data_IF_153772939173
#
_entry.id   IF_153772939173
#
_cell.length_a   1.000
_cell.length_b   1.000
_cell.length_c   1.000
_cell.angle_alpha   90.00
_cell.angle_beta   90.00
_cell.angle_gamma   90.00
#
_symmetry.space_group_name_H-M   'P 1'
#
loop_
_entity.id
_entity.type
_entity.pdbx_description
1 polymer ?
#
# COMPACT_ATOMS: atom_id res chain seq x y z
N UNK A 1 8.68 32.81 -3.92
CA UNK A 1 7.54 33.04 -3.03
C UNK A 1 7.92 34.11 -1.81
N UNK A 2 7.44 34.72 -1.15
CA UNK A 2 7.79 35.16 -0.10
C UNK A 2 7.42 34.35 1.29
N UNK A 3 8.47 34.41 1.51
CA UNK A 3 8.93 33.71 3.24
C UNK A 3 7.68 32.63 4.02
N UNK A 4 6.95 34.30 4.82
CA UNK A 4 5.51 34.60 5.41
C UNK A 4 4.42 33.13 4.58
N UNK A 5 3.89 33.58 3.43
CA UNK A 5 3.44 33.19 2.70
C UNK A 5 3.89 31.11 2.25
N UNK A 6 5.28 30.96 2.14
CA UNK A 6 5.69 29.70 1.95
C UNK A 6 6.13 28.83 3.24
N UNK A 7 6.13 29.60 4.44
CA UNK A 7 5.79 29.09 5.72
C UNK A 7 4.08 28.32 6.21
N UNK A 8 3.29 28.87 5.70
CA UNK A 8 1.58 28.95 5.71
C UNK A 8 1.38 27.87 4.62
N UNK A 9 1.95 27.73 3.57
CA UNK A 9 1.32 26.78 2.61
C UNK A 9 2.56 25.58 2.86
N UNK A 10 3.42 25.59 3.80
CA UNK A 10 4.41 24.15 3.90
C UNK A 10 3.46 23.69 4.84
N UNK A 11 2.34 24.20 5.76
CA UNK A 11 1.62 23.56 7.32
C UNK A 11 0.68 22.94 6.44
N UNK A 12 -0.01 22.96 4.80
CA UNK A 12 -1.12 22.24 4.45
C UNK A 12 -0.23 20.84 3.82
N UNK A 13 1.18 20.96 3.97
CA UNK A 13 1.59 19.26 3.28
C UNK A 13 2.08 18.52 5.13
N UNK A 14 1.70 18.98 6.53
CA UNK A 14 1.30 18.27 7.45
C UNK A 14 1.30 16.65 7.12
N UNK A 15 0.46 16.29 6.50
CA UNK A 15 0.18 14.87 6.29
C UNK A 15 1.99 14.05 6.20
N UNK A 16 2.50 15.03 5.24
CA UNK A 16 3.69 14.16 4.69
C UNK A 16 5.12 14.55 5.25
N UNK A 17 4.82 15.53 6.32
CA UNK A 17 5.94 16.40 7.09
C UNK A 17 6.24 15.37 8.55
N UNK A 18 7.02 15.13 8.65
CA UNK A 18 7.72 14.98 10.16
C UNK A 18 9.30 14.87 9.77
N UNK A 19 9.64 15.72 11.11
CA UNK A 19 10.87 15.46 11.06
C UNK A 19 12.05 14.41 10.69
N UNK A 20 11.88 13.02 11.17
CA UNK A 20 12.61 12.14 10.53
C UNK A 20 12.73 11.77 9.17
N UNK A 21 11.49 12.06 8.49
CA UNK A 21 11.55 11.83 7.21
C UNK A 21 12.09 12.63 6.49
N UNK A 22 11.52 14.19 6.67
CA UNK A 22 12.78 15.13 6.01
C UNK A 22 13.96 15.68 6.06
N UNK A 23 14.54 14.99 7.56
CA UNK A 23 16.03 14.87 7.96
C UNK A 23 16.84 13.92 6.82
N UNK A 24 15.48 12.42 6.80
CA UNK A 24 16.51 11.40 5.90
C UNK A 24 16.53 11.68 4.51
N UNK A 25 15.51 12.51 3.93
CA UNK A 25 15.17 13.02 2.83
C UNK A 25 16.28 13.59 2.16
N UNK A 26 16.35 15.14 3.16
CA UNK A 26 17.71 15.90 2.78
C UNK A 26 18.96 15.10 2.34
N UNK A 27 19.40 14.46 3.69
CA UNK A 27 20.44 13.31 3.69
C UNK A 27 20.76 12.90 2.56
N UNK A 28 19.94 12.24 1.98
CA UNK A 28 19.56 11.18 0.45
C UNK A 28 20.41 12.25 -0.54
N UNK A 29 19.50 13.30 -0.71
CA UNK A 29 19.38 14.91 -1.80
C UNK A 29 20.78 15.25 -1.90
N UNK A 30 21.83 14.85 -0.39
CA UNK A 30 22.80 15.86 -0.29
C UNK A 30 22.63 17.20 -0.21
N UNK A 31 22.04 17.79 0.61
CA UNK A 31 21.73 19.35 0.60
C UNK A 31 21.07 20.10 2.00
N UNK A 32 20.95 20.89 2.49
CA UNK A 32 21.19 21.44 3.37
C UNK A 32 21.30 20.85 4.84
N UNK A 33 22.84 20.64 4.97
CA UNK A 33 22.90 19.77 6.01
C UNK A 33 22.74 19.90 7.79
N UNK A 34 22.74 21.53 7.58
CA UNK A 34 22.53 22.14 8.87
C UNK A 34 21.09 22.31 9.25
N UNK A 35 20.23 21.48 8.17
CA UNK A 35 18.52 21.20 9.12
C UNK A 35 18.89 21.16 10.26
N UNK A 36 19.25 19.77 11.15
CA UNK A 36 18.70 19.42 12.37
C UNK A 36 19.61 20.34 13.40
N UNK A 37 20.94 21.05 13.53
CA UNK A 37 21.45 22.45 13.87
C UNK A 37 20.18 23.47 14.02
N UNK A 38 19.65 23.84 12.96
CA UNK A 38 18.27 24.91 12.67
C UNK A 38 17.37 24.31 13.40
N UNK A 39 17.48 23.46 13.02
CA UNK A 39 15.53 23.10 13.92
C UNK A 39 16.07 22.49 15.71
N UNK A 40 17.03 22.53 15.74
CA UNK A 40 17.45 22.70 17.46
C UNK A 40 17.30 23.79 18.29
N UNK A 41 17.91 24.67 17.20
CA UNK A 41 18.13 26.21 17.51
C UNK A 41 17.02 26.61 17.33
N UNK A 42 15.37 26.94 16.74
CA UNK A 42 14.53 27.30 16.90
C UNK A 42 13.78 26.82 17.68
N UNK A 43 13.89 25.54 18.17
CA UNK A 43 13.54 25.12 20.02
C UNK A 43 13.96 25.40 20.97
N UNK A 44 15.55 25.85 21.46
CA UNK A 44 15.40 26.62 21.99
C UNK A 44 15.46 28.47 22.34
N UNK A 45 15.15 28.80 21.05
CA UNK A 45 14.00 30.12 21.01
C UNK A 45 12.86 29.85 21.00
N UNK A 46 12.33 29.20 20.85
CA UNK A 46 10.78 28.47 21.25
C UNK A 46 10.47 27.19 21.52
N UNK A 47 10.33 27.06 22.85
CA UNK A 47 9.70 25.46 23.36
C UNK A 47 8.65 25.06 23.32
N UNK A 48 7.45 25.94 23.42
CA UNK A 48 6.67 25.80 23.12
C UNK A 48 6.04 25.44 20.99
N UNK A 49 7.53 25.53 20.53
CA UNK A 49 7.08 25.60 18.88
C UNK A 49 6.67 23.99 18.60
N UNK A 50 5.39 23.42 18.06
CA UNK A 50 5.04 22.69 17.77
C UNK A 50 6.25 21.69 16.03
N UNK A 51 5.89 20.48 16.47
CA UNK A 51 6.81 19.64 15.29
C UNK A 51 6.67 20.29 14.04
N UNK A 52 5.32 20.89 13.57
CA UNK A 52 5.37 20.51 12.24
C UNK A 52 5.64 22.19 11.70
N UNK A 53 5.44 23.11 12.79
CA UNK A 53 5.70 24.79 12.82
C UNK A 53 6.98 24.56 12.83
N UNK A 54 8.13 23.65 13.73
CA UNK A 54 9.43 23.90 13.67
C UNK A 54 9.86 23.75 11.98
N UNK A 55 9.33 22.25 11.40
CA UNK A 55 9.85 21.93 9.99
C UNK A 55 9.91 22.74 9.20
N UNK A 56 8.71 23.64 9.27
CA UNK A 56 8.26 24.83 8.34
C UNK A 56 9.40 26.10 8.51
N UNK A 57 10.01 26.43 9.74
CA UNK A 57 10.52 27.63 9.98
C UNK A 57 12.28 26.89 9.61
N UNK A 58 12.28 25.94 9.75
CA UNK A 58 13.38 25.10 9.54
C UNK A 58 13.73 25.24 8.04
N UNK A 59 12.83 24.74 7.30
CA UNK A 59 12.57 24.76 5.69
C UNK A 59 12.77 25.65 5.03
N UNK A 60 12.21 27.55 5.26
CA UNK A 60 12.21 28.49 5.23
C UNK A 60 13.30 29.29 5.37
N UNK A 61 13.77 29.06 6.30
CA UNK A 61 15.21 29.24 6.73
C UNK A 61 15.95 29.15 5.84
N UNK A 62 16.01 27.97 5.68
CA UNK A 62 17.14 27.77 4.32
C UNK A 62 17.07 28.17 3.00
N UNK A 63 15.77 28.51 2.62
CA UNK A 63 15.68 29.13 1.65
C UNK A 63 16.22 30.59 2.23
N UNK A 64 15.80 31.25 2.92
CA UNK A 64 16.25 32.44 2.77
C UNK A 64 18.08 32.70 3.21
N UNK A 65 18.51 31.60 3.56
CA UNK A 65 19.79 31.85 3.72
C UNK A 65 20.58 31.04 2.03
N UNK A 66 20.17 30.83 1.22
CA UNK A 66 20.31 30.37 0.17
C UNK A 66 21.42 28.83 0.51
N UNK A 67 20.95 27.96 1.20
CA UNK A 67 20.93 26.89 1.78
C UNK A 67 20.08 25.30 1.06
N UNK A 68 18.81 25.84 0.91
CA UNK A 68 18.30 25.11 0.17
C UNK A 68 17.50 26.59 -1.06
N UNK A 69 17.40 25.97 -2.34
CA UNK A 69 16.25 27.04 -3.42
C UNK A 69 15.06 26.25 -3.67
N UNK A 70 13.88 26.85 -3.87
CA UNK A 70 12.45 26.82 -3.97
C UNK A 70 12.65 25.39 -5.09
N UNK A 71 13.58 25.28 -5.93
CA UNK A 71 13.16 24.39 -7.01
C UNK A 71 13.78 22.65 -5.92
N UNK A 72 14.48 22.54 -5.07
CA UNK A 72 14.86 22.03 -4.31
C UNK A 72 13.92 21.54 -3.37
N UNK A 73 13.29 22.56 -2.73
CA UNK A 73 12.53 22.40 -1.63
C UNK A 73 11.02 21.34 -2.36
N UNK A 74 10.76 21.92 -3.35
CA UNK A 74 9.67 21.18 -4.50
C UNK A 74 10.02 19.71 -4.83
N UNK A 75 11.08 19.87 -5.14
CA UNK A 75 11.78 18.37 -5.36
C UNK A 75 11.75 17.19 -3.57
N UNK A 76 12.31 17.84 -2.82
CA UNK A 76 12.19 17.20 -1.01
C UNK A 76 10.69 16.80 -1.05
N UNK A 77 9.59 17.94 -1.55
CA UNK A 77 8.45 17.60 -1.10
C UNK A 77 7.53 16.75 -2.10
N UNK A 78 8.34 16.61 -3.21
CA UNK A 78 7.56 15.29 -4.24
C UNK A 78 7.97 13.68 -3.44
N UNK A 79 9.33 14.26 -2.82
CA UNK A 79 9.77 12.43 -2.21
C UNK A 79 9.07 12.68 -1.04
N UNK A 80 8.83 13.33 0.34
CA UNK A 80 7.67 12.96 1.15
C UNK A 80 6.44 12.75 0.68
N UNK A 81 5.97 13.03 -0.26
CA UNK A 81 4.94 12.38 -0.60
C UNK A 81 4.49 11.32 -1.14
N UNK A 82 5.78 10.60 -2.37
CA UNK A 82 6.07 9.59 -2.32
C UNK A 82 5.89 8.66 -1.51
N UNK A 83 6.88 8.59 -0.22
CA UNK A 83 6.86 7.94 0.71
C UNK A 83 5.88 7.39 1.38
N UNK A 84 4.76 8.23 1.03
CA UNK A 84 3.86 8.32 2.18
C UNK A 84 2.57 8.28 1.13
N UNK A 85 2.89 7.83 0.07
CA UNK A 85 1.65 7.42 -0.76
C UNK A 85 1.79 5.89 -1.22
N UNK A 86 1.28 4.97 -0.15
CA UNK A 86 2.15 3.73 -0.13
C UNK A 86 0.56 2.42 -0.83
N UNK A 87 -0.36 3.17 -0.68
CA UNK A 87 -1.85 2.80 -1.09
C UNK A 87 -2.06 2.65 -2.38
N UNK A 88 -2.20 1.47 -3.11
CA UNK A 88 -2.19 1.63 -4.62
C UNK A 88 -3.33 0.69 -5.06
N UNK A 89 -4.22 1.67 -6.17
CA UNK A 89 -4.58 0.85 -6.89
C UNK A 89 -4.66 0.62 -8.11
N UNK A 90 -4.14 -0.55 -8.58
CA UNK A 90 -3.59 -1.10 -9.61
C UNK A 90 -5.10 -0.97 -11.28
N UNK A 91 -4.82 -0.83 -12.12
CA UNK A 91 -5.13 -1.16 -12.80
C UNK A 91 -4.23 -1.48 -14.49
N UNK A 92 -5.15 -2.79 -15.51
CA UNK A 92 -4.19 -3.01 -16.76
C UNK A 92 -4.42 -1.58 -17.32
N UNK A 93 -2.96 -0.94 -18.59
CA UNK A 93 -2.64 -0.55 -19.20
C UNK A 93 -2.99 -0.89 -20.31
N UNK A 94 -3.97 -0.37 -21.51
CA UNK A 94 -4.18 -1.25 -22.59
C UNK A 94 -3.65 -0.65 -23.83
N UNK A 95 -3.37 0.74 -23.65
CA UNK A 95 -2.96 1.44 -24.75
C UNK A 95 -2.73 2.46 -24.49
N UNK A 96 -2.17 3.30 -25.62
CA UNK A 96 -1.15 5.29 -25.38
C UNK A 96 -1.27 5.83 -26.84
N UNK A 97 -1.60 6.90 -27.03
CA UNK A 97 -1.83 7.77 -28.10
C UNK A 97 -0.03 8.27 -28.77
N UNK A 98 0.61 7.74 -28.14
CA UNK A 98 2.05 8.70 -27.77
C UNK A 98 2.82 7.37 -27.40
N UNK A 99 3.94 7.36 -27.95
CA UNK A 99 5.08 6.44 -27.85
C UNK A 99 5.97 6.85 -26.20
N UNK A 100 6.07 6.18 -25.21
CA UNK A 100 7.03 6.79 -24.20
C UNK A 100 8.35 6.88 -24.01
N UNK A 101 9.04 6.36 -24.92
CA UNK A 101 10.24 5.77 -25.44
C UNK A 101 10.80 7.04 -26.40
N UNK A 102 9.92 7.52 -26.96
CA UNK A 102 10.32 9.20 -27.87
C UNK A 102 10.48 10.46 -27.06
N UNK A 103 11.83 10.55 -26.54
CA UNK A 103 12.60 11.53 -25.16
C UNK A 103 11.83 13.10 -25.92
N UNK A 104 11.52 13.07 -27.52
CA UNK A 104 11.14 14.13 -27.72
C UNK A 104 9.46 14.52 -27.57
N UNK A 105 9.04 13.40 -27.88
CA UNK A 105 7.33 13.38 -27.81
C UNK A 105 7.21 13.79 -26.22
N UNK A 106 7.55 13.25 -24.91
CA UNK A 106 7.28 13.11 -23.87
C UNK A 106 7.38 14.71 -23.22
N UNK A 107 8.06 15.25 -23.61
CA UNK A 107 7.80 17.05 -23.20
C UNK A 107 6.66 17.39 -24.14
N UNK A 108 6.09 17.25 -24.38
CA UNK A 108 4.98 17.67 -25.84
C UNK A 108 3.96 17.36 -25.27
N UNK A 109 3.92 16.34 -24.67
CA UNK A 109 3.12 14.85 -23.92
C UNK A 109 2.66 15.68 -22.61
N UNK A 110 3.48 16.03 -21.60
CA UNK A 110 3.54 16.64 -20.18
C UNK A 110 3.38 17.85 -20.50
N UNK A 111 3.34 18.58 -20.92
CA UNK A 111 2.82 19.94 -21.40
C UNK A 111 1.37 20.20 -21.87
N UNK A 112 1.13 19.25 -22.87
CA UNK A 112 -0.45 18.99 -23.51
C UNK A 112 -1.74 18.68 -22.24
N UNK A 113 -0.97 17.83 -21.61
CA UNK A 113 -1.37 17.43 -20.03
C UNK A 113 -1.42 18.27 -18.74
N UNK A 114 -0.77 19.28 -19.04
CA UNK A 114 -0.70 20.26 -18.17
C UNK A 114 0.19 20.63 -17.45
N UNK A 115 1.25 19.67 -17.31
CA UNK A 115 2.55 19.75 -16.39
C UNK A 115 3.71 20.70 -16.37
N UNK A 116 4.08 21.58 -15.35
CA UNK A 116 5.32 22.36 -15.77
C UNK A 116 6.35 21.70 -15.97
N UNK A 117 7.21 22.18 -16.74
CA UNK A 117 8.77 21.92 -17.49
C UNK A 117 9.55 21.22 -16.04
N UNK A 118 9.24 21.92 -14.59
CA UNK A 118 10.22 21.48 -13.40
C UNK A 118 9.25 21.62 -12.37
N UNK A 119 8.95 20.75 -11.32
CA UNK A 119 8.14 20.80 -10.07
C UNK A 119 8.07 21.86 -9.86
N UNK A 120 6.53 22.20 -9.31
CA UNK A 120 5.89 23.58 -8.49
C UNK A 120 4.52 22.83 -7.68
N UNK A 121 5.51 22.27 -6.83
CA UNK A 121 4.03 21.83 -5.55
C UNK A 121 3.50 23.21 -4.79
N UNK A 122 4.75 23.97 -4.04
CA UNK A 122 4.35 24.99 -3.50
C UNK A 122 3.61 25.63 -4.06
N UNK A 123 3.82 26.43 -5.31
CA UNK A 123 3.34 27.29 -6.08
C UNK A 123 1.84 26.75 -6.35
N UNK A 124 1.70 25.20 -6.30
CA UNK A 124 0.47 24.40 -7.13
C UNK A 124 -0.68 24.96 -6.15
N UNK A 125 -0.56 25.29 -4.70
CA UNK A 125 -2.25 25.66 -4.25
C UNK A 125 -2.65 26.77 -4.72
N UNK A 126 -1.41 28.18 -5.42
CA UNK A 126 -1.95 29.03 -5.81
C UNK A 126 -2.62 29.04 -7.32
N UNK A 127 -2.15 27.90 -8.14
CA UNK A 127 -2.69 28.02 -9.66
C UNK A 127 -4.03 27.54 -9.51
N UNK A 128 -4.32 28.12 -10.95
CA UNK A 128 -5.72 27.34 -11.42
C UNK A 128 -5.78 26.35 -11.42
N UNK A 129 -6.67 25.70 -11.20
CA UNK A 129 -6.97 23.94 -11.20
C UNK A 129 -7.05 23.70 -13.07
N UNK A 130 -7.09 23.03 -13.54
CA UNK A 130 -6.83 22.13 -14.62
C UNK A 130 -8.50 21.02 -14.03
N UNK A 131 -8.53 20.20 -15.24
CA UNK A 131 -10.23 19.43 -14.86
C UNK A 131 -9.79 18.67 -14.09
N UNK A 132 -11.27 18.27 -13.26
CA UNK A 132 -11.67 17.76 -12.28
C UNK A 132 -11.25 18.19 -11.41
N UNK A 133 -10.95 19.46 -10.83
CA UNK A 133 -10.11 20.22 -10.06
C UNK A 133 -8.83 20.10 -9.05
N UNK A 134 -8.17 19.50 -10.45
CA UNK A 134 -6.39 18.96 -9.77
C UNK A 134 -5.78 19.75 -10.06
N UNK A 135 -4.52 20.39 -9.57
CA UNK A 135 -3.40 20.97 -10.02
C UNK A 135 -2.05 20.11 -10.59
N UNK A 136 -1.68 19.69 -12.08
CA UNK A 136 -0.66 19.54 -11.85
C UNK A 136 0.51 19.90 -11.46
N UNK A 137 1.14 19.16 -10.10
CA UNK A 137 2.50 19.75 -10.08
C UNK A 137 3.82 19.43 -10.68
N UNK A 138 4.18 18.25 -10.79
CA UNK A 138 5.46 17.93 -11.04
C UNK A 138 5.32 16.56 -11.77
N UNK A 139 6.82 16.09 -12.14
CA UNK A 139 6.58 15.08 -12.46
C UNK A 139 8.02 13.89 -12.33
N UNK A 140 8.09 13.04 -12.97
CA UNK A 140 9.16 12.68 -13.14
C UNK A 140 9.13 11.25 -14.10
N UNK A 141 9.71 10.72 -14.75
CA UNK A 141 10.51 9.84 -15.50
C UNK A 141 11.51 9.07 -15.37
N UNK A 142 11.56 7.33 -15.66
CA UNK A 142 12.87 6.86 -15.55
C UNK A 142 12.89 6.47 -16.89
N UNK A 143 13.70 6.43 -17.50
CA UNK A 143 14.28 6.31 -18.98
C UNK A 143 13.68 5.28 -19.85
N UNK A 144 12.01 6.07 -20.30
CA UNK A 144 10.86 5.36 -21.09
C UNK A 144 9.80 4.38 -20.22
N UNK A 145 10.73 3.79 -18.89
CA UNK A 145 9.78 2.66 -18.48
C UNK A 145 8.57 2.97 -17.69
N UNK A 146 9.08 4.37 -17.10
CA UNK A 146 7.25 4.95 -16.56
C UNK A 146 7.28 6.48 -16.38
N UNK A 147 5.95 7.04 -16.59
CA UNK A 147 5.49 8.25 -15.89
C UNK A 147 5.31 8.38 -15.43
N UNK A 148 5.30 9.38 -13.68
CA UNK A 148 5.07 9.39 -12.49
C UNK A 148 4.62 10.73 -12.97
N UNK A 149 3.32 10.93 -12.19
CA UNK A 149 2.35 12.46 -12.02
C UNK A 149 2.54 12.56 -10.90
N UNK A 150 2.40 13.88 -10.15
CA UNK A 150 1.76 14.42 -9.25
C UNK A 150 0.93 15.36 -9.43
N UNK A 151 -0.50 14.62 -9.45
CA UNK A 151 -1.41 15.83 -8.66
C UNK A 151 -1.82 15.95 -7.16
N UNK A 152 -2.53 17.29 -7.03
CA UNK A 152 -3.02 17.70 -6.21
C UNK A 152 -4.80 18.29 -6.12
N UNK A 153 -5.31 17.90 -5.36
CA UNK A 153 -6.43 18.67 -4.80
C UNK A 153 -6.74 19.95 -4.67
N UNK A 154 -7.05 20.94 -5.57
CA UNK A 154 -7.31 22.42 -5.69
C UNK A 154 -7.61 22.87 -4.29
N UNK A 155 -8.76 22.19 -3.73
CA UNK A 155 -9.34 22.78 -2.82
C UNK A 155 -8.25 21.85 -1.00
N UNK A 156 -8.34 22.62 -0.76
CA UNK A 156 -7.88 22.21 1.20
C UNK A 156 -8.94 21.42 1.67
N UNK A 157 -8.66 20.62 2.08
CA UNK A 157 -9.41 19.80 2.93
C UNK A 157 -8.99 19.80 4.38
N UNK A 158 -10.10 19.79 5.00
CA UNK A 158 -10.57 20.43 6.35
C UNK A 158 -10.30 18.85 7.13
N UNK A 159 -9.82 18.49 7.88
CA UNK A 159 -9.28 16.99 8.74
C UNK A 159 -9.57 17.07 10.24
N UNK A 160 -9.91 16.43 10.37
CA UNK A 160 -10.39 16.63 12.67
C UNK A 160 -10.26 15.35 12.73
N UNK A 161 -8.72 15.34 13.67
CA UNK A 161 -8.29 14.06 14.24
C UNK A 161 -9.03 14.48 15.75
N UNK A 162 -8.78 12.80 16.20
CA UNK A 162 -10.30 12.60 17.67
C UNK A 162 -8.86 13.63 19.07
N UNK A 163 -9.80 14.14 19.42
CA UNK A 163 -9.48 15.20 20.59
C UNK A 163 -8.22 16.57 20.07
N UNK A 164 -8.08 16.50 18.71
CA UNK A 164 -7.56 18.12 18.42
C UNK A 164 -8.26 18.67 17.16
N UNK A 165 -7.93 19.81 17.08
CA UNK A 165 -8.50 20.90 16.45
C UNK A 165 -7.94 20.60 14.85
N UNK A 166 -9.39 21.12 14.04
CA UNK A 166 -9.36 21.00 12.91
C UNK A 166 -8.44 21.56 12.00
N UNK A 167 -7.81 20.84 10.80
CA UNK A 167 -6.79 21.46 10.63
C UNK A 167 -7.13 21.71 8.70
N UNK A 168 -6.23 22.65 8.05
CA UNK A 168 -6.83 22.81 6.99
C UNK A 168 -5.42 21.53 6.17
N UNK A 169 -5.51 20.52 4.81
CA UNK A 169 -4.31 20.27 4.55
C UNK A 169 -5.05 19.89 2.79
N UNK A 170 -3.82 19.74 2.26
CA UNK A 170 -3.54 19.45 0.93
C UNK A 170 -3.50 17.34 0.60
N UNK A 171 -4.22 17.15 -0.23
CA UNK A 171 -4.12 16.04 -0.49
C UNK A 171 -3.80 15.69 -1.88
N UNK A 172 -2.43 14.67 -2.03
CA UNK A 172 -1.87 14.79 -3.75
C UNK A 172 -2.34 12.82 -3.83
N UNK A 173 -2.42 13.12 -5.22
CA UNK A 173 -2.97 11.51 -6.14
C UNK A 173 -1.36 11.03 -7.03
N UNK A 174 -0.50 10.30 -6.48
CA UNK A 174 0.51 9.89 -7.55
C UNK A 174 -0.01 9.14 -8.05
N UNK A 175 -0.18 9.26 -9.77
CA UNK A 175 -0.39 8.79 -10.85
C UNK A 175 1.00 7.94 -11.34
N UNK A 176 1.13 6.63 -11.62
CA UNK A 176 2.23 6.28 -12.05
C UNK A 176 1.81 5.12 -13.65
N UNK A 177 2.42 5.38 -14.57
CA UNK A 177 1.65 4.97 -15.81
C UNK A 177 3.26 3.85 -16.27
N UNK A 178 3.23 2.71 -15.81
CA UNK A 178 3.82 1.74 -16.01
C UNK A 178 4.18 1.36 -17.04
N UNK A 179 4.30 1.46 -17.77
CA UNK A 179 4.78 0.71 -19.68
C UNK A 179 5.26 0.00 -19.53
N UNK A 180 6.61 -0.79 -18.94
CA UNK A 180 7.17 -1.78 -18.92
C UNK A 180 6.14 -3.03 -18.17
N UNK A 181 5.60 -2.47 -17.16
CA UNK A 181 4.67 -3.33 -16.55
C UNK A 181 3.39 -3.91 -16.72
N UNK A 182 3.09 -2.68 -17.90
CA UNK A 182 1.68 -2.51 -18.52
C UNK A 182 0.68 -2.44 -17.30
N UNK A 183 0.95 -1.51 -16.06
CA UNK A 183 -0.01 -1.51 -14.88
C UNK A 183 -0.09 0.39 -14.93
N UNK A 184 -1.42 0.70 -14.43
CA UNK A 184 -1.63 2.29 -13.94
C UNK A 184 -1.92 2.10 -12.75
N UNK A 185 -0.56 2.58 -11.98
CA UNK A 185 -0.80 2.93 -10.11
C UNK A 185 -1.30 4.06 -9.92
N UNK A 186 -2.61 4.35 -9.26
CA UNK A 186 -2.70 5.56 -8.53
C UNK A 186 -2.85 5.21 -6.93
N UNK A 187 -1.95 5.87 -6.52
CA UNK A 187 -1.69 6.05 -5.17
C UNK A 187 -2.18 7.11 -4.46
N UNK A 188 -2.73 7.07 -3.19
CA UNK A 188 -3.12 7.64 -2.71
C UNK A 188 -2.73 7.57 -0.92
N UNK A 189 -3.09 8.48 -0.14
CA UNK A 189 -2.88 7.95 1.28
C UNK A 189 -4.02 8.04 1.47
N UNK A 190 -4.30 6.88 2.76
CA UNK A 190 -5.51 6.06 3.16
C UNK A 190 -5.97 6.93 4.79
N UNK A 191 -6.98 7.96 4.43
CA UNK A 191 -7.05 8.97 6.07
C UNK A 191 -8.42 8.61 5.86
N UNK A 192 -8.90 8.90 7.25
CA UNK A 192 -9.93 8.31 8.25
C UNK A 192 -10.36 9.74 8.76
N UNK A 193 -11.23 10.54 8.54
CA UNK A 193 -11.50 11.75 9.34
C UNK A 193 -11.55 12.84 8.52
N UNK A 194 -11.82 12.72 7.25
CA UNK A 194 -12.10 14.09 6.39
C UNK A 194 -13.60 14.60 6.72
N UNK A 195 -14.01 15.78 7.16
CA UNK A 195 -15.04 16.78 7.65
C UNK A 195 -15.95 16.95 5.68
N UNK A 196 -15.26 17.38 5.26
CA UNK A 196 -15.97 17.82 3.36
C UNK A 196 -16.93 16.75 3.32
N UNK A 197 -18.10 17.50 2.82
CA UNK A 197 -19.20 17.47 2.97
C UNK A 197 -18.96 16.09 1.09
N UNK A 198 -18.29 17.35 0.67
CA UNK A 198 -18.25 16.78 -0.93
C UNK A 198 -17.32 15.02 -0.93
N UNK A 199 -18.27 13.82 -1.53
CA UNK A 199 -17.89 12.67 -1.68
C UNK A 199 -16.91 12.58 -2.38
N UNK A 200 -16.22 13.38 -3.17
CA UNK A 200 -15.34 12.83 -4.51
C UNK A 200 -14.46 13.37 -3.51
N UNK A 201 -14.17 14.27 -2.93
CA UNK A 201 -13.17 14.50 -1.63
C UNK A 201 -12.64 13.68 -0.51
N UNK A 202 -13.93 13.57 -0.07
CA UNK A 202 -14.17 12.72 1.45
C UNK A 202 -13.88 11.15 1.47
N UNK A 203 -14.49 10.50 0.16
CA UNK A 203 -14.50 9.05 0.19
C UNK A 203 -13.24 8.92 -0.54
N UNK A 204 -12.76 7.31 -0.30
CA UNK A 204 -11.82 6.32 -1.32
C UNK A 204 -12.33 6.32 -2.70
N UNK A 205 -13.37 6.10 -2.58
CA UNK A 205 -13.89 5.85 -3.56
C UNK A 205 -14.21 6.57 -4.67
N UNK A 206 -15.14 8.00 -4.45
CA UNK A 206 -14.97 9.44 -5.30
C UNK A 206 -13.55 9.74 -4.92
N UNK A 207 -12.30 9.72 -4.25
CA UNK A 207 -11.07 10.01 -5.15
C UNK A 207 -10.72 9.39 -6.49
N UNK A 208 -10.67 8.00 -6.16
CA UNK A 208 -10.50 7.24 -7.30
C UNK A 208 -10.96 7.55 -8.14
N UNK A 209 -12.70 7.56 -8.52
CA UNK A 209 -13.51 7.59 -9.36
C UNK A 209 -12.57 9.02 -10.40
N UNK A 210 -12.83 10.02 -9.38
CA UNK A 210 -12.02 11.57 -10.00
C UNK A 210 -11.06 11.19 -10.70
N UNK A 211 -10.24 10.26 -9.98
CA UNK A 211 -8.76 10.17 -10.77
C UNK A 211 -9.00 9.73 -12.09
N UNK A 212 -9.48 8.60 -12.25
CA UNK A 212 -9.65 7.94 -13.33
C UNK A 212 -10.46 9.01 -14.33
N UNK A 213 -11.47 9.58 -14.63
CA UNK A 213 -12.38 10.18 -15.41
C UNK A 213 -10.98 11.58 -15.64
N UNK A 214 -9.84 12.16 -14.35
CA UNK A 214 -8.85 12.91 -14.94
C UNK A 214 -7.78 12.27 -15.93
N UNK A 215 -7.66 11.20 -15.44
CA UNK A 215 -6.98 10.20 -16.43
C UNK A 215 -7.79 9.82 -17.91
N UNK A 216 -8.75 9.86 -17.88
CA UNK A 216 -9.68 9.83 -18.99
C UNK A 216 -9.48 11.21 -20.05
N UNK A 217 -9.92 12.59 -19.05
CA UNK A 217 -9.43 13.52 -19.81
C UNK A 217 -8.36 13.93 -20.65
N UNK A 218 -7.19 13.40 -20.39
CA UNK A 218 -5.56 13.18 -20.74
C UNK A 218 -5.97 13.29 -22.29
N UNK A 219 -5.16 14.49 -22.93
CA UNK A 219 -5.03 14.22 -24.50
C UNK A 219 -3.22 14.56 -24.75
N UNK A 220 -2.57 13.57 -24.95
CA UNK A 220 -3.26 12.13 -26.23
C UNK A 220 -3.58 11.13 -24.97
N UNK A 221 -4.31 10.57 -25.30
CA UNK A 221 -5.12 9.29 -24.41
C UNK A 221 -4.28 8.41 -23.94
N UNK A 222 -4.50 8.08 -22.69
CA UNK A 222 -3.94 6.66 -22.57
C UNK A 222 -5.69 5.70 -21.82
N UNK A 223 -5.04 4.65 -22.01
CA UNK A 223 -6.44 3.61 -22.10
C UNK A 223 -6.06 2.77 -21.11
N UNK A 224 -7.15 2.42 -20.10
CA UNK A 224 -6.68 1.53 -19.14
C UNK A 224 -8.23 0.27 -18.84
N UNK A 225 -7.93 -0.33 -17.86
CA UNK A 225 -9.23 -1.25 -17.05
C UNK A 225 -8.81 -2.41 -15.63
N UNK A 226 -9.61 -2.11 -15.42
CA UNK A 226 -9.62 -2.97 -14.25
C UNK A 226 -9.20 -4.44 -13.97
N UNK A 227 -8.39 -4.47 -12.86
CA UNK A 227 -7.70 -6.49 -12.67
C UNK A 227 -8.91 -6.86 -12.43
N UNK A 228 -9.93 -7.36 -13.13
CA UNK A 228 -11.07 -8.35 -12.42
C UNK A 228 -10.83 -9.75 -11.49
N UNK A 229 -9.49 -10.49 -12.37
CA UNK A 229 -9.21 -11.94 -11.82
C UNK A 229 -8.11 -11.42 -10.19
N UNK A 230 -8.35 -10.63 -9.49
CA UNK A 230 -7.19 -10.44 -8.50
C UNK A 230 -7.55 -11.48 -7.25
N UNK A 231 -8.74 -11.75 -6.93
CA UNK A 231 -9.18 -12.60 -6.09
C UNK A 231 -8.47 -14.43 -5.87
N UNK A 232 -8.24 -14.43 -7.99
CA UNK A 232 -7.68 -15.98 -8.14
C UNK A 232 -6.58 -15.61 -8.23
N UNK A 233 -5.89 -14.47 -8.52
CA UNK A 233 -4.14 -14.18 -7.75
C UNK A 233 -3.92 -14.18 -6.78
N UNK A 234 -4.67 -13.64 -5.75
CA UNK A 234 -4.15 -13.71 -4.38
C UNK A 234 -4.09 -15.66 -3.68
N UNK A 235 -4.98 -16.07 -4.45
CA UNK A 235 -5.35 -17.30 -4.25
C UNK A 235 -3.45 -18.14 -4.50
N UNK A 236 -3.46 -17.83 -5.75
CA UNK A 236 -2.22 -18.75 -6.62
C UNK A 236 -1.08 -18.06 -5.80
N UNK A 237 -1.07 -17.02 -5.21
CA UNK A 237 -0.12 -16.17 -4.43
C UNK A 237 0.13 -17.15 -3.13
N UNK A 238 -0.97 -17.14 -2.66
CA UNK A 238 -1.15 -17.87 -1.13
C UNK A 238 -0.34 -19.51 -1.64
N UNK A 239 -0.63 -19.58 -2.37
CA UNK A 239 -0.50 -21.27 -2.60
C UNK A 239 0.75 -21.35 -2.84
N UNK A 240 1.45 -20.36 -3.77
CA UNK A 240 2.66 -20.62 -3.98
C UNK A 240 3.63 -20.68 -2.44
N UNK A 241 3.00 -19.80 -1.31
CA UNK A 241 3.36 -19.16 0.39
C UNK A 241 3.04 -20.70 0.91
N UNK A 242 2.00 -21.14 0.88
CA UNK A 242 1.77 -22.27 1.69
C UNK A 242 1.89 -23.73 0.87
N UNK A 243 2.21 -24.15 -0.35
CA UNK A 243 2.04 -25.12 -0.31
C UNK A 243 3.16 -26.56 0.46
N UNK A 244 4.35 -25.51 0.07
CA UNK A 244 5.82 -26.49 0.78
C UNK A 244 5.48 -26.74 1.80
N UNK A 245 4.95 -25.60 2.71
CA UNK A 245 5.07 -25.60 4.28
C UNK A 245 2.96 -26.79 4.63
N UNK A 246 2.44 -27.13 3.70
CA UNK A 246 1.27 -27.83 3.91
C UNK A 246 1.68 -29.31 3.67
N UNK A 247 2.15 -29.39 2.22
CA UNK A 247 3.12 -30.95 1.99
C UNK A 247 3.99 -31.48 3.32
N UNK A 248 4.81 -30.63 3.89
CA UNK A 248 5.85 -31.52 4.92
C UNK A 248 4.69 -31.46 6.15
N UNK A 249 3.90 -30.82 6.81
CA UNK A 249 2.88 -30.79 7.69
C UNK A 249 1.99 -31.79 7.48
N UNK A 250 1.39 -32.63 6.03
CA UNK A 250 1.19 -33.36 5.85
C UNK A 250 2.00 -34.68 6.21
N UNK A 251 3.24 -34.74 5.44
CA UNK A 251 4.00 -35.61 5.76
C UNK A 251 4.70 -35.50 7.34
N UNK A 252 4.63 -34.89 7.58
CA UNK A 252 5.00 -35.22 9.36
C UNK A 252 3.45 -36.43 9.95
N UNK A 253 2.17 -35.52 9.64
CA UNK A 253 0.88 -36.26 10.22
C UNK A 253 0.78 -37.70 10.03
N UNK A 254 0.92 -37.93 9.11
CA UNK A 254 1.64 -39.28 8.46
C UNK A 254 2.09 -40.00 9.70
N UNK A 255 2.86 -39.73 10.27
CA UNK A 255 3.60 -40.68 11.96
C UNK A 255 2.85 -40.30 12.86
N UNK A 256 1.80 -40.13 12.85
CA UNK A 256 0.63 -40.24 14.24
C UNK A 256 -0.60 -41.03 13.96
N UNK A 257 -0.46 -40.72 12.42
CA UNK A 257 -1.84 -41.85 12.58
C UNK A 257 -2.71 -42.90 13.45
N UNK A 258 -1.77 -43.58 13.67
CA UNK A 258 -2.31 -44.99 14.73
C UNK A 258 -2.41 -44.16 15.84
N UNK A 259 -1.96 -43.24 16.43
CA UNK A 259 -2.15 -42.58 17.33
C UNK A 259 -3.73 -41.75 17.71
N UNK A 260 -3.44 -41.05 16.12
CA UNK A 260 -4.87 -40.44 16.06
C UNK A 260 -6.26 -41.04 16.10
N UNK A 261 -6.11 -42.19 15.03
CA UNK A 261 -7.14 -43.01 15.15
C UNK A 261 -7.73 -43.57 16.64
N UNK A 262 -6.15 -44.34 17.48
CA UNK A 262 -6.83 -44.28 18.71
C UNK A 262 -7.54 -43.57 19.50
N UNK A 263 -6.74 -41.92 19.87
CA UNK A 263 -7.36 -41.07 20.26
C UNK A 263 -8.77 -40.94 20.17
N UNK A 264 -8.79 -40.92 18.88
CA UNK A 264 -10.25 -40.48 18.28
C UNK A 264 -11.48 -41.54 18.71
N UNK A 265 -11.30 -43.08 18.55
CA UNK A 265 -11.67 -44.02 19.09
C UNK A 265 -12.33 -43.61 20.43
N UNK A 266 -11.36 -43.17 20.97
CA UNK A 266 -11.41 -43.00 22.89
C UNK A 266 -12.61 -42.07 22.81
N UNK A 267 -11.90 -41.25 22.30
CA UNK A 267 -13.29 -40.01 22.53
C UNK A 267 -14.89 -40.19 21.94
N UNK A 268 -14.41 -40.69 20.71
CA UNK A 268 -15.82 -40.91 20.52
C UNK A 268 -17.26 -42.35 21.23
N UNK A 269 -16.29 -42.99 21.81
CA UNK A 269 -16.88 -44.16 22.27
C UNK A 269 -16.92 -43.56 24.29
N UNK A 270 -16.53 -42.07 24.33
CA UNK A 270 -17.20 -41.73 25.48
C UNK A 270 -17.71 -41.06 25.95
N UNK A 271 -18.02 -40.01 24.71
CA UNK A 271 -18.50 -38.66 24.62
C UNK A 271 -19.77 -38.73 23.83
N UNK A 272 -19.52 -39.23 22.17
CA UNK A 272 -20.56 -39.90 21.50
C UNK A 272 -20.57 -38.37 20.83
N UNK A 273 -19.92 -37.88 20.28
CA UNK A 273 -19.68 -36.07 19.50
C UNK A 273 -20.87 -36.24 18.74
N UNK A 274 -21.66 -35.16 18.28
CA UNK A 274 -22.69 -35.09 17.45
C UNK A 274 -21.54 -33.68 16.43
N UNK A 275 -21.49 -34.21 14.65
CA UNK A 275 -20.62 -34.40 13.82
C UNK A 275 -21.58 -33.05 12.84
N UNK A 276 -20.75 -31.99 12.84
CA UNK A 276 -21.65 -31.07 11.59
C UNK A 276 -20.83 -30.74 10.35
N UNK A 277 -21.48 -30.55 8.87
CA UNK A 277 -20.77 -30.74 7.96
C UNK A 277 -19.97 -31.50 7.81
N UNK A 278 -20.20 -33.20 7.87
CA UNK A 278 -19.02 -34.46 7.54
C UNK A 278 -17.53 -33.87 8.30
N UNK A 279 -17.59 -33.12 9.34
CA UNK A 279 -16.70 -32.82 9.95
C UNK A 279 -15.83 -33.71 11.33
N UNK A 280 -15.04 -34.93 11.05
CA UNK A 280 -15.02 -35.99 12.10
C UNK A 280 -14.21 -35.32 13.04
N UNK A 281 -14.33 -36.09 14.31
CA UNK A 281 -13.44 -36.18 15.22
C UNK A 281 -11.79 -36.20 15.04
N UNK A 282 -11.71 -37.55 14.10
CA UNK A 282 -10.22 -37.36 13.54
C UNK A 282 -9.92 -36.13 12.76
N UNK A 283 -10.72 -35.42 11.79
CA UNK A 283 -10.09 -33.95 11.20
C UNK A 283 -9.69 -32.85 12.37
N UNK A 284 -10.82 -32.54 13.56
CA UNK A 284 -10.50 -31.74 14.44
C UNK A 284 -9.25 -32.14 15.23
N UNK A 285 -8.88 -33.07 15.47
CA UNK A 285 -7.40 -33.55 16.04
C UNK A 285 -6.28 -33.81 14.86
N UNK A 286 -6.76 -34.55 13.86
CA UNK A 286 -5.53 -33.55 12.92
C UNK A 286 -5.74 -32.40 12.23
N UNK A 287 -6.32 -31.67 12.43
CA UNK A 287 -6.03 -29.37 11.94
C UNK A 287 -5.38 -29.14 13.40
N UNK A 288 -5.60 -29.61 14.48
CA UNK A 288 -4.56 -28.94 15.69
C UNK A 288 -3.53 -29.83 15.34
N UNK A 289 -3.18 -31.20 15.34
CA UNK A 289 -1.86 -31.35 14.81
C UNK A 289 -1.18 -30.78 13.88
N UNK A 290 -1.63 -30.33 12.90
CA UNK A 290 -1.30 -29.80 11.74
C UNK A 290 -0.65 -28.39 11.88
N UNK A 291 -1.70 -27.73 12.55
CA UNK A 291 -1.28 -26.34 13.02
C UNK A 291 0.04 -26.26 14.25
N UNK A 292 0.45 -27.31 15.16
CA UNK A 292 1.25 -27.51 15.86
C UNK A 292 2.80 -28.09 15.42
N UNK A 293 2.22 -28.85 14.29
CA UNK A 293 3.73 -29.00 13.47
C UNK A 293 4.41 -28.03 12.79
N UNK A 294 2.91 -27.25 11.73
CA UNK A 294 3.47 -25.92 11.05
C UNK A 294 4.10 -25.30 11.70
N UNK A 295 3.96 -25.00 13.15
CA UNK A 295 4.74 -23.90 14.07
C UNK A 295 5.74 -24.04 14.88
N UNK A 296 6.04 -25.69 14.52
CA UNK A 296 7.33 -25.83 14.28
C UNK A 296 8.44 -25.89 13.40
N UNK A 297 8.21 -26.29 12.29
CA UNK A 297 8.96 -25.91 10.91
C UNK A 297 9.78 -24.49 11.15
N UNK A 298 10.82 -24.51 9.81
CA UNK A 298 11.71 -23.31 9.74
C UNK A 298 11.53 -23.14 8.73
N UNK A 299 11.12 -21.15 8.36
CA UNK A 299 9.98 -20.27 8.24
C UNK A 299 11.06 -19.61 6.68
N UNK A 300 12.51 -19.81 6.97
CA UNK A 300 13.40 -18.48 6.50
C UNK A 300 13.59 -18.35 5.43
N UNK A 301 12.47 -19.11 4.21
CA UNK A 301 12.93 -18.79 2.66
C UNK A 301 11.54 -18.37 1.49
N UNK A 302 10.38 -18.57 2.04
CA UNK A 302 9.59 -18.36 1.20
C UNK A 302 8.72 -17.03 1.28
N UNK A 303 8.66 -16.54 3.00
CA UNK A 303 7.71 -15.22 3.24
C UNK A 303 6.64 -16.00 4.18
N UNK A 304 5.56 -15.60 4.40
CA UNK A 304 4.76 -15.63 5.49
C UNK A 304 3.24 -15.04 4.86
N UNK A 305 2.39 -15.65 4.90
CA UNK A 305 0.47 -15.23 5.13
C UNK A 305 0.50 -14.95 6.44
N UNK A 306 0.36 -14.01 6.95
CA UNK A 306 -0.02 -13.87 8.41
C UNK A 306 -1.58 -13.55 8.31
N UNK A 307 -2.09 -12.70 7.24
CA UNK A 307 -3.62 -12.75 7.51
C UNK A 307 -4.44 -13.44 5.93
N UNK A 308 -5.33 -13.93 6.14
CA UNK A 308 -6.66 -14.33 5.05
C UNK A 308 -7.68 -13.97 4.98
N UNK A 309 -8.43 -13.72 4.14
CA UNK A 309 -9.85 -13.60 4.39
C UNK A 309 -10.72 -13.92 2.48
N UNK A 310 -11.43 -15.29 3.41
CA UNK A 310 -12.27 -15.92 1.94
C UNK A 310 -13.97 -15.87 2.27
N UNK A 311 -14.74 -16.22 1.17
CA UNK A 311 -16.13 -16.70 0.97
C UNK A 311 -15.83 -18.16 1.29
N UNK A 312 -17.34 -18.78 2.20
CA UNK A 312 -17.49 -19.94 2.01
C UNK A 312 -18.77 -19.78 1.57
N UNK A 313 -19.31 -19.92 0.18
CA UNK A 313 -20.82 -19.55 -0.42
C UNK A 313 -21.42 -20.88 0.11
N UNK A 314 -22.41 -20.89 0.26
CA UNK A 314 -23.50 -22.09 0.42
C UNK A 314 -24.15 -22.33 -0.83
N UNK A 315 -24.22 -23.72 -1.47
CA UNK A 315 -24.59 -24.14 -2.48
C UNK A 315 -26.11 -23.61 -3.42
N UNK A 316 -26.79 -23.57 -2.42
CA UNK A 316 -28.37 -23.10 -2.45
C UNK A 316 -28.71 -21.84 -2.61
N UNK A 317 -27.53 -21.01 -2.30
CA UNK A 317 -28.04 -18.81 -2.71
C UNK A 317 -26.50 -18.20 -2.76
N UNK A 318 -26.46 -17.58 -3.86
CA UNK A 318 -25.05 -17.03 -4.29
C UNK A 318 -25.39 -15.46 -3.87
N UNK A 319 -26.36 -15.31 -2.56
CA UNK A 319 -26.46 -14.16 -2.03
C UNK A 319 -25.82 -14.32 -0.62
N UNK A 320 -26.17 -15.76 -0.11
CA UNK A 320 -25.49 -16.00 1.15
C UNK A 320 -24.20 -16.22 0.78
N UNK A 321 -22.91 -15.90 2.06
CA UNK A 321 -22.18 -16.69 2.11
C UNK A 321 -21.42 -16.49 3.61
N UNK A 322 -20.93 -17.25 3.97
CA UNK A 322 -19.91 -17.09 5.44
C UNK A 322 -18.78 -16.59 5.38
N UNK A 323 -17.95 -16.02 5.74
CA UNK A 323 -16.89 -15.51 5.81
C UNK A 323 -16.00 -15.69 7.04
N UNK A 324 -14.42 -16.43 6.30
CA UNK A 324 -13.53 -17.24 7.15
C UNK A 324 -12.95 -15.83 6.88
N UNK A 325 -11.99 -15.37 8.31
CA UNK A 325 -11.02 -14.24 8.36
C UNK A 325 -9.87 -14.68 9.58
N UNK A 326 -8.67 -15.22 9.49
CA UNK A 326 -8.05 -15.50 9.83
C UNK A 326 -6.98 -14.67 10.04
N UNK A 327 -6.57 -13.95 11.19
CA UNK A 327 -5.34 -13.02 10.88
C UNK A 327 -4.83 -12.86 12.22
N UNK A 328 -3.25 -13.09 12.34
CA UNK A 328 -2.35 -12.84 13.66
C UNK A 328 -1.52 -11.82 13.86
N UNK A 329 -1.86 -11.36 15.17
CA UNK A 329 -1.29 -9.61 15.82
C UNK A 329 -0.15 -10.18 15.76
N UNK A 330 0.60 -11.19 15.87
CA UNK A 330 2.34 -11.24 16.65
C UNK A 330 2.87 -11.88 14.77
N UNK A 331 2.69 -11.09 13.60
CA UNK A 331 2.68 -11.95 12.36
C UNK A 331 3.19 -13.23 12.42
N UNK A 332 2.68 -14.35 13.32
CA UNK A 332 2.80 -15.48 12.87
C UNK A 332 1.87 -15.88 11.83
N UNK A 333 2.87 -17.52 11.01
CA UNK A 333 1.94 -17.59 9.90
C UNK A 333 0.25 -17.85 9.88
N UNK A 334 -0.59 -18.25 9.19
CA UNK A 334 -1.87 -18.36 9.26
C UNK A 334 -1.87 -19.87 9.42
N UNK A 335 -0.89 -20.73 8.50
CA UNK A 335 -0.77 -22.27 8.31
C UNK A 335 -0.37 -22.91 9.86
N UNK A 336 -0.28 -21.95 11.14
CA UNK A 336 -0.13 -22.24 12.23
C UNK A 336 -1.47 -21.82 13.21
N UNK A 337 -2.16 -21.66 12.75
CA UNK A 337 -3.87 -21.53 13.17
C UNK A 337 -4.73 -22.81 12.89
N UNK A 338 -5.25 -23.19 13.64
CA UNK A 338 -5.95 -24.40 13.32
C UNK A 338 -7.13 -24.53 12.63
N UNK A 339 -8.03 -22.94 12.80
CA UNK A 339 -8.85 -22.13 12.23
C UNK A 339 -8.44 -22.45 10.11
N UNK A 340 -7.01 -22.48 9.93
CA UNK A 340 -6.78 -22.36 8.81
C UNK A 340 -6.96 -23.75 8.09
N UNK A 341 -6.33 -24.83 8.57
CA UNK A 341 -6.61 -26.09 8.31
C UNK A 341 -8.03 -26.65 8.46
N UNK A 342 -8.74 -26.13 9.06
CA UNK A 342 -10.11 -26.10 9.19
C UNK A 342 -10.72 -25.98 7.97
N UNK A 343 -10.68 -25.05 7.43
CA UNK A 343 -11.08 -24.19 6.18
C UNK A 343 -10.41 -24.51 5.10
N UNK A 344 -9.54 -25.57 5.04
CA UNK A 344 -8.64 -25.31 3.71
C UNK A 344 -9.04 -26.27 2.37
N UNK A 345 -10.35 -26.88 3.26
CA UNK A 345 -11.06 -27.50 2.06
C UNK A 345 -11.66 -26.27 1.27
N UNK A 346 -12.44 -25.78 1.97
CA UNK A 346 -13.47 -24.84 1.52
C UNK A 346 -12.43 -23.53 0.60
N UNK A 347 -11.06 -23.33 1.13
CA UNK A 347 -10.25 -22.48 0.55
C UNK A 347 -9.80 -23.24 -1.10
N UNK A 348 -9.60 -24.19 -1.06
CA UNK A 348 -9.22 -25.00 -1.87
C UNK A 348 -10.12 -25.04 -3.16
N UNK A 349 -11.34 -25.60 -2.69
CA UNK A 349 -12.55 -25.11 -3.61
C UNK A 349 -12.92 -24.14 -4.06
N UNK A 350 -12.77 -22.96 -3.43
CA UNK A 350 -13.59 -21.37 -4.17
C UNK A 350 -12.75 -21.31 -4.59
N UNK A 351 -11.10 -21.38 -4.54
CA UNK A 351 -10.06 -20.69 -5.33
C UNK A 351 -9.77 -19.29 -5.62
N UNK A 352 -10.22 -18.42 -4.03
CA UNK A 352 -10.56 -17.36 -4.13
C UNK A 352 -10.57 -16.53 -3.25
N UNK A 353 -9.32 -15.60 -2.88
CA UNK A 353 -9.32 -14.78 -2.09
C UNK A 353 -9.59 -13.19 -1.79
N UNK A 354 -10.27 -12.91 -0.62
CA UNK A 354 -10.94 -10.91 -0.97
C UNK A 354 -9.46 -10.46 -0.46
N UNK A 355 -8.89 -10.73 0.71
CA UNK A 355 -7.66 -10.06 0.94
C UNK A 355 -6.82 -10.84 1.71
N UNK A 356 -5.88 -10.47 1.55
CA UNK A 356 -4.50 -11.41 1.49
C UNK A 356 -3.29 -10.61 2.79
N UNK A 357 -3.02 -11.03 3.51
CA UNK A 357 -1.72 -9.79 4.22
C UNK A 357 -0.60 -10.78 4.27
N UNK A 358 0.66 -10.56 3.64
CA UNK A 358 1.85 -11.36 3.65
C UNK A 358 3.51 -9.91 3.75
N UNK A 359 4.01 -11.19 5.05
CA UNK A 359 5.15 -10.75 4.65
C UNK A 359 6.17 -11.55 4.33
N UNK A 360 7.36 -10.44 3.57
CA UNK A 360 8.53 -11.14 2.85
C UNK A 360 9.82 -10.71 2.96
N UNK A 361 10.27 -10.99 2.71
CA UNK A 361 12.10 -10.41 2.57
C UNK A 361 12.21 -9.94 0.78
N UNK A 362 12.51 -8.59 0.37
CA UNK A 362 13.01 -8.95 -0.70
C UNK A 362 14.42 -8.06 -0.78
N UNK A 363 15.12 -7.82 -1.95
CA UNK A 363 16.38 -7.21 -2.11
C UNK A 363 16.53 -5.70 -1.35
N UNK A 364 15.15 -5.28 -1.54
CA UNK A 364 15.17 -3.89 -0.99
C UNK A 364 14.93 -4.10 0.63
N UNK A 365 14.60 -5.30 1.28
CA UNK A 365 14.59 -5.79 2.66
C UNK A 365 13.29 -6.06 2.89
N UNK A 366 12.77 -6.33 4.41
CA UNK A 366 11.42 -6.98 4.76
C UNK A 366 10.34 -5.90 4.10
N UNK A 367 9.03 -6.40 3.56
CA UNK A 367 8.03 -5.77 3.69
C UNK A 367 7.02 -7.04 4.01
N UNK A 368 5.95 -6.07 4.60
CA UNK A 368 4.80 -6.42 5.06
C UNK A 368 3.17 -5.50 4.26
N UNK A 369 2.34 -6.19 3.60
CA UNK A 369 1.51 -5.90 2.63
C UNK A 369 0.46 -6.32 2.78
N UNK A 370 -0.77 -5.63 3.06
CA UNK A 370 -2.22 -5.62 2.83
C UNK A 370 -2.12 -6.03 1.00
N UNK A 371 -2.77 -6.92 0.84
CA UNK A 371 -3.48 -7.12 -0.94
C UNK A 371 -4.91 -7.37 -0.79
N UNK A 372 -5.55 -6.87 -1.31
CA UNK A 372 -7.87 -6.83 -1.55
C UNK A 372 -7.94 -6.67 -2.63
N UNK A 373 -9.06 -6.73 -2.83
CA UNK A 373 -9.72 -5.83 -4.19
C UNK A 373 -11.14 -5.03 -3.54
N UNK A 374 -10.45 -4.05 -3.87
CA UNK A 374 -11.31 -2.80 -3.58
C UNK A 374 -11.68 -1.60 -4.99
N UNK A 375 -12.85 -1.10 -5.20
CA UNK A 375 -13.25 -0.60 -6.27
C UNK A 375 -13.86 -2.01 -7.53
N UNK A 376 -13.64 -2.83 -7.53
CA UNK A 376 -13.55 -4.15 -8.35
C UNK A 376 -12.20 -4.37 -8.91
N UNK A 377 -11.28 -3.67 -8.53
CA UNK A 377 -10.06 -3.79 -8.81
C UNK A 377 -8.88 -3.89 -7.98
N UNK A 378 -7.31 -4.31 -8.23
CA UNK A 378 -6.59 -4.79 -7.49
C UNK A 378 -5.83 -3.86 -6.30
N UNK A 379 -5.61 -3.98 -5.29
CA UNK A 379 -5.38 -2.95 -4.31
C UNK A 379 -3.84 -3.52 -3.68
N UNK A 380 -3.11 -2.74 -3.64
CA UNK A 380 -2.10 -2.96 -2.28
C UNK A 380 -1.25 -1.75 -1.96
N UNK A 381 -1.13 -2.06 -0.37
CA UNK A 381 -0.91 -1.80 0.16
C UNK A 381 0.17 -1.87 1.48
N UNK A 382 1.68 -1.02 1.71
CA UNK A 382 2.99 -1.59 2.45
C UNK A 382 2.37 -0.69 3.52
N UNK A 383 2.65 -1.61 4.88
CA UNK A 383 2.23 -1.54 5.91
C UNK A 383 3.83 -0.53 6.64
N UNK A 384 3.15 0.71 7.30
CA UNK A 384 4.43 1.39 7.62
C UNK A 384 4.84 1.44 9.51
N UNK A 385 4.39 0.85 9.43
CA UNK A 385 3.94 0.49 11.05
C UNK A 385 4.72 -1.37 11.44
N UNK A 386 4.96 -1.74 10.41
CA UNK A 386 5.07 -3.33 10.79
C UNK A 386 6.34 -3.61 11.58
N UNK A 387 5.78 -4.38 12.82
CA UNK A 387 6.38 -5.06 14.10
C UNK A 387 7.43 -6.41 13.28
N UNK A 388 7.83 -6.45 12.31
CA UNK A 388 8.44 -7.42 12.10
C UNK A 388 10.29 -7.70 12.64
N UNK A 389 10.50 -8.89 12.78
CA UNK A 389 11.69 -9.42 13.74
C UNK A 389 12.68 -8.28 13.11
N UNK A 390 13.93 -7.34 14.30
CA UNK A 390 14.77 -6.57 14.01
C UNK A 390 15.95 -7.10 12.84
N UNK A 391 16.00 -7.82 12.52
CA UNK A 391 16.92 -8.89 12.19
C UNK A 391 16.95 -8.96 10.68
N UNK A 392 15.52 -8.95 9.99
CA UNK A 392 14.72 -9.00 8.87
C UNK A 392 15.25 -7.78 8.00
N UNK A 393 15.76 -5.95 8.40
CA UNK A 393 16.43 -5.48 7.88
C UNK A 393 15.17 -3.79 8.33
N UNK A 394 15.48 -3.00 7.42
CA UNK A 394 14.90 -1.28 7.20
C UNK A 394 13.36 -2.02 7.56
N UNK A 395 12.66 -1.10 8.70
CA UNK A 395 10.98 -1.87 8.32
C UNK A 395 10.54 -1.05 7.80
N UNK A 396 10.92 0.37 7.70
CA UNK A 396 10.11 1.68 7.17
C UNK A 396 10.16 1.21 5.29
N UNK A 397 9.06 1.40 5.08
CA UNK A 397 8.14 0.83 3.76
C UNK A 397 8.73 2.33 2.70
N UNK A 398 9.34 2.16 1.27
CA UNK A 398 10.06 3.16 1.11
C UNK A 398 8.97 2.85 -0.58
N UNK A 399 9.19 3.55 -1.56
CA UNK A 399 9.34 3.72 -3.12
C UNK A 399 9.92 2.53 -3.63
N UNK A 400 10.73 2.51 -3.33
CA UNK A 400 11.73 1.37 -4.15
C UNK A 400 11.45 -0.17 -3.40
N UNK A 401 11.54 -0.36 -1.91
CA UNK A 401 10.10 -1.62 -1.86
C UNK A 401 9.12 -1.72 -2.31
N UNK A 402 8.25 -0.33 -2.61
CA UNK A 402 6.85 -0.75 -3.55
C UNK A 402 7.57 -1.50 -4.62
N UNK A 403 7.92 -0.62 -5.20
CA UNK A 403 8.19 -1.57 -6.31
C UNK A 403 8.79 -2.99 -7.01
N UNK A 404 10.03 -3.12 -5.73
CA UNK A 404 10.32 -4.54 -5.73
C UNK A 404 9.21 -5.38 -5.41
N UNK A 405 8.09 -4.77 -4.15
CA UNK A 405 7.01 -5.80 -4.28
C UNK A 405 6.36 -6.10 -5.14
N UNK A 406 6.08 -4.76 -6.39
CA UNK A 406 4.97 -4.50 -7.38
C UNK A 406 5.72 -6.27 -8.50
N UNK A 407 7.41 -6.37 -8.38
CA UNK A 407 7.29 -7.14 -9.13
C UNK A 407 7.68 -8.69 -8.81
N UNK A 408 7.68 -8.47 -7.49
CA UNK A 408 7.00 -10.08 -6.61
C UNK A 408 5.88 -10.33 -7.07
N UNK A 409 5.07 -9.33 -7.15
CA UNK A 409 3.44 -9.44 -7.38
C UNK A 409 3.21 -9.97 -8.60
N UNK A 410 4.17 -9.84 -9.99
CA UNK A 410 4.07 -9.51 -11.28
C UNK A 410 3.42 -10.88 -12.07
N UNK A 411 4.47 -12.03 -11.47
CA UNK A 411 3.65 -13.39 -12.22
C UNK A 411 2.21 -13.47 -11.36
N UNK A 412 1.60 -13.00 -10.40
CA UNK A 412 0.55 -13.39 -10.04
C UNK A 412 -0.63 -12.28 -10.88
N UNK A 413 -0.54 -11.23 -10.83
CA UNK A 413 -1.58 -10.33 -11.62
C UNK A 413 -1.62 -10.42 -12.99
N UNK A 414 -0.29 -10.16 -13.57
CA UNK A 414 -0.39 -10.75 -14.88
C UNK A 414 -0.94 -11.64 -15.64
N UNK A 415 -1.87 -11.59 -16.81
CA UNK A 415 -2.81 -12.51 -17.70
C UNK A 415 -1.34 -13.26 -18.01
N UNK A 416 -1.10 -14.66 -17.94
CA UNK A 416 -0.35 -15.48 -18.41
C UNK A 416 -1.19 -15.08 -20.03
N UNK A 417 -0.80 -14.19 -21.09
CA UNK A 417 -1.56 -14.64 -22.90
C UNK A 417 -1.07 -16.30 -23.04
#
# INVERSE_FOLDING_TARGET
MDSKKMFETLKYFKPYLTRTSVESQLKQMVIYPEFKRVYEQNRQEDENLDVLSNICKTLVYGVENNLLTEEKLDELLFRLIEDKLLLSFLYRLDGQDFLPEDTNALPSVLTKWGFPKSNKILKGITLNPGTENFVPCGYRTNDSDSIRILIMDKKLTEVKEKDKEAYNTVFTTLIEFDFRRKLLHIRLRDIDNITNSDRDVSTMEGRINRTLRYIESLAPSISFRKITSFRESLFKLEENILIPKRLEADKKIDSFRVEIENFTSLIDSKFNPSHENDVTTADYISNTLLALISSSLDLSTIGDVVGIKFRNRREEDESSFAEVSISDKGFKCISTDKLYWSNLSTLLEQGKIEFLKISTVLPSGFVDANLEVRLETATVKLNQNSKGKPEEGKKQPTDEKYYDFIEYLLPFISENN
#
